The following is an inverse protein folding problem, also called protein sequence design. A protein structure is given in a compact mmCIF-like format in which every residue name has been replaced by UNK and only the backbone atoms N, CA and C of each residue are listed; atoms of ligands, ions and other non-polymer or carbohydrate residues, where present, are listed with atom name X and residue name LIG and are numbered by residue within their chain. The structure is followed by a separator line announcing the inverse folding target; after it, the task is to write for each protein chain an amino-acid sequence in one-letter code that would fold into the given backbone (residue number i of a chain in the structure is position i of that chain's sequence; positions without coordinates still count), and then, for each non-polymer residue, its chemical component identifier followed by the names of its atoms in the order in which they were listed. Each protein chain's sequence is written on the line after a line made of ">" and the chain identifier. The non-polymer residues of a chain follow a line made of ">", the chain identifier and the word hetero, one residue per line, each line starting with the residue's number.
data_IF_664194164644
#
_entry.id   IF_664194164644
#
_cell.length_a   1.000
_cell.length_b   1.000
_cell.length_c   1.000
_cell.angle_alpha   90.00
_cell.angle_beta   90.00
_cell.angle_gamma   90.00
#
_symmetry.space_group_name_H-M   'P 1'
#
loop_
_entity.id
_entity.type
_entity.pdbx_description
1 polymer ?
#
# COMPACT_ATOMS: atom_id res chain seq x y z
N UNK A 1 -7.90 15.12 -7.85
CA UNK A 1 -9.64 14.77 -8.36
C UNK A 1 -9.10 12.84 -9.07
N UNK A 2 -10.31 12.11 -8.89
CA UNK A 2 -10.08 10.53 -9.59
C UNK A 2 -10.41 10.42 -11.00
N UNK A 3 -9.61 9.74 -11.87
CA UNK A 3 -8.68 8.34 -11.25
C UNK A 3 -7.58 9.39 -11.00
N UNK A 4 -6.84 8.71 -9.99
CA UNK A 4 -5.76 8.92 -9.70
C UNK A 4 -4.50 7.97 -9.85
N UNK A 5 -3.23 8.33 -10.01
CA UNK A 5 -1.93 7.74 -10.65
C UNK A 5 -0.89 7.83 -9.94
N UNK A 6 -0.54 7.36 -9.28
CA UNK A 6 1.10 7.61 -8.95
C UNK A 6 1.77 8.44 -9.38
N UNK A 7 1.84 8.96 -10.42
CA UNK A 7 3.08 9.99 -11.17
C UNK A 7 3.98 9.79 -11.06
N UNK A 8 4.95 8.51 -10.88
CA UNK A 8 6.36 8.25 -10.59
C UNK A 8 7.12 9.43 -10.93
N UNK A 9 7.60 9.57 -12.27
CA UNK A 9 8.65 10.62 -12.35
C UNK A 9 8.23 12.13 -11.70
N UNK A 10 7.20 12.37 -11.54
CA UNK A 10 6.88 13.68 -10.67
C UNK A 10 7.38 13.57 -9.53
N UNK A 11 6.70 12.95 -8.56
CA UNK A 11 7.74 11.98 -7.13
C UNK A 11 9.11 12.17 -7.43
N UNK A 12 9.76 11.54 -8.12
CA UNK A 12 11.03 12.01 -8.48
C UNK A 12 11.90 12.56 -8.46
N UNK A 13 11.44 13.55 -9.28
CA UNK A 13 11.54 15.19 -9.68
C UNK A 13 11.49 15.45 -8.53
N UNK A 14 10.76 15.88 -7.69
CA UNK A 14 10.31 16.48 -6.66
C UNK A 14 11.05 16.08 -5.63
N UNK A 15 11.67 15.06 -5.15
CA UNK A 15 12.78 14.19 -4.36
C UNK A 15 13.85 15.50 -4.96
N UNK A 16 14.05 14.66 -6.22
CA UNK A 16 15.93 15.58 -6.62
C UNK A 16 15.57 16.73 -6.54
N UNK A 17 14.56 18.03 -6.90
CA UNK A 17 15.05 19.25 -6.63
C UNK A 17 14.77 19.54 -5.32
N UNK A 18 14.03 18.63 -4.14
CA UNK A 18 14.06 19.15 -2.64
C UNK A 18 15.44 18.57 -2.29
N UNK A 19 16.73 18.60 -2.56
CA UNK A 19 17.48 17.79 -2.69
C UNK A 19 18.62 18.95 -3.31
N UNK A 20 18.19 19.91 -3.83
CA UNK A 20 19.07 20.86 -4.52
C UNK A 20 19.15 22.04 -3.97
N UNK A 21 19.85 22.63 -3.25
CA UNK A 21 19.38 23.88 -2.88
C UNK A 21 19.08 24.99 -3.85
N UNK A 22 18.88 24.88 -5.05
CA UNK A 22 18.70 26.04 -6.24
C UNK A 22 17.02 26.32 -6.30
N UNK A 23 16.47 25.79 -5.32
CA UNK A 23 14.20 26.25 -5.82
C UNK A 23 14.31 26.80 -4.87
N UNK A 24 13.32 27.11 -5.43
CA UNK A 24 11.95 28.33 -4.80
C UNK A 24 11.39 28.10 -3.95
N UNK A 25 10.64 26.98 -3.94
CA UNK A 25 10.36 26.36 -2.97
C UNK A 25 11.09 26.29 -1.48
N UNK A 26 9.53 26.58 -0.27
CA UNK A 26 10.11 26.53 0.81
C UNK A 26 10.41 25.39 1.34
N UNK A 27 11.92 25.06 1.74
CA UNK A 27 12.64 24.33 2.35
C UNK A 27 11.88 23.26 2.97
N UNK A 28 11.75 22.12 1.53
CA UNK A 28 10.84 21.16 2.78
C UNK A 28 9.74 20.53 2.21
N UNK A 29 8.86 21.75 1.58
CA UNK A 29 7.60 21.56 0.92
C UNK A 29 7.25 20.31 -0.18
N UNK A 30 8.21 20.65 -0.96
CA UNK A 30 8.35 19.06 -1.95
C UNK A 30 8.78 17.48 -1.12
N UNK A 31 9.60 17.60 -0.37
CA UNK A 31 10.07 16.48 0.27
C UNK A 31 8.75 15.76 0.91
N UNK A 32 8.08 16.76 1.63
CA UNK A 32 6.70 16.76 2.77
C UNK A 32 5.60 16.33 1.79
N UNK A 33 5.34 17.17 0.64
CA UNK A 33 4.70 16.34 -0.11
C UNK A 33 4.61 15.19 -0.81
N UNK A 34 5.84 14.64 -1.55
CA UNK A 34 6.55 13.09 -1.41
C UNK A 34 5.95 12.07 -0.71
N UNK A 35 6.46 12.61 0.65
CA UNK A 35 6.59 11.45 1.53
C UNK A 35 4.73 10.79 2.07
N UNK A 36 4.38 12.72 2.73
CA UNK A 36 2.80 12.03 2.25
C UNK A 36 2.29 11.16 1.46
N UNK A 37 2.64 11.53 0.18
CA UNK A 37 1.76 11.29 -1.20
C UNK A 37 2.08 9.80 -0.84
N UNK A 38 3.32 9.18 -0.48
CA UNK A 38 3.93 7.67 -0.42
C UNK A 38 3.05 7.19 0.65
N UNK A 39 2.98 7.63 1.84
CA UNK A 39 2.39 7.23 3.01
C UNK A 39 0.84 6.97 2.68
N UNK A 40 0.01 7.69 2.22
CA UNK A 40 -0.95 7.55 1.86
C UNK A 40 -1.47 6.05 0.82
N UNK A 41 -0.36 6.12 -0.34
CA UNK A 41 -0.50 4.89 -0.85
C UNK A 41 -0.23 3.74 -0.45
N UNK A 42 0.84 3.47 0.29
CA UNK A 42 1.33 2.70 1.19
C UNK A 42 -0.02 2.05 2.05
N UNK A 43 -0.39 3.04 2.73
CA UNK A 43 -2.01 2.52 3.48
C UNK A 43 -2.70 1.93 2.82
N UNK A 44 -3.17 2.85 1.75
CA UNK A 44 -4.58 2.59 0.84
C UNK A 44 -4.35 1.46 0.56
N UNK A 45 -5.61 1.31 -0.43
CA UNK A 45 -5.78 -0.10 -1.18
C UNK A 45 -5.43 -0.04 -2.41
N UNK A 46 -5.18 0.73 -3.20
CA UNK A 46 -4.30 0.90 -3.62
C UNK A 46 -2.37 -0.10 -3.86
N UNK A 47 -2.13 0.29 -2.73
CA UNK A 47 -1.44 -0.74 -2.33
C UNK A 47 -1.92 -2.49 -1.73
N UNK A 48 -1.59 -3.22 -2.17
CA UNK A 48 -1.95 -5.08 -2.33
C UNK A 48 -1.37 -5.37 -0.60
N UNK A 49 -2.44 -4.68 0.71
CA UNK A 49 -2.20 -4.98 1.99
C UNK A 49 -1.66 -6.02 2.29
N UNK A 50 -2.02 -7.36 1.59
CA UNK A 50 -1.97 -8.61 1.68
C UNK A 50 -0.71 -9.70 0.83
N UNK A 51 -0.64 -9.59 -0.40
CA UNK A 51 0.07 -10.09 -1.05
C UNK A 51 1.10 -8.80 -1.77
N UNK A 52 1.25 -7.71 -1.43
CA UNK A 52 2.23 -6.94 -1.94
C UNK A 52 2.53 -6.58 -3.22
N UNK A 53 2.85 -5.12 -3.64
CA UNK A 53 2.56 -4.80 -5.18
C UNK A 53 1.26 -3.77 -4.68
N UNK A 54 1.80 -3.25 -5.86
CA UNK A 54 0.88 -1.90 -6.14
C UNK A 54 -0.05 -1.93 -7.03
N UNK A 55 -1.33 -1.60 -7.38
CA UNK A 55 -2.22 -1.46 -8.56
C UNK A 55 -1.85 -0.52 -9.34
N UNK A 56 -2.03 -0.30 -10.57
CA UNK A 56 -1.90 0.87 -11.67
C UNK A 56 -2.23 2.15 -11.18
N UNK A 57 -3.65 2.56 -10.63
CA UNK A 57 -4.42 4.04 -10.37
C UNK A 57 -5.65 3.54 -9.42
N UNK A 58 -5.70 4.23 -8.70
CA UNK A 58 -7.22 4.47 -7.72
C UNK A 58 -7.96 5.48 -8.22
N UNK A 59 -9.52 4.57 -7.97
CA UNK A 59 -10.72 5.14 -8.97
C UNK A 59 -11.30 5.92 -8.17
N UNK A 60 -10.99 6.30 -6.69
CA UNK A 60 -10.92 7.67 -5.74
C UNK A 60 -9.67 8.42 -5.73
N UNK A 61 -10.33 9.30 -4.81
CA UNK A 61 -9.52 10.41 -4.19
C UNK A 61 -8.75 10.35 -3.17
N UNK A 62 -8.86 8.42 -2.24
CA UNK A 62 -7.97 8.61 -1.03
C UNK A 62 -7.61 7.34 -1.32
N UNK A 63 -6.52 6.96 -2.47
CA UNK A 63 -6.32 5.38 -2.54
C UNK A 63 -6.92 4.36 -2.50
N UNK A 64 -8.11 4.05 -2.08
CA UNK A 64 -8.89 3.01 -0.72
C UNK A 64 -9.04 1.96 -2.18
N UNK A 65 -10.14 2.19 -3.38
CA UNK A 65 -10.14 1.57 -4.31
C UNK A 65 -9.00 1.70 -5.85
N UNK A 66 -8.63 0.39 -5.77
CA UNK A 66 -7.94 0.43 -6.86
C UNK A 66 -8.58 -0.06 -8.30
N UNK A 67 -8.26 0.20 -9.74
CA UNK A 67 -8.18 -0.37 -10.42
C UNK A 67 -7.47 -1.41 -10.50
N UNK A 68 -7.57 -3.03 -10.07
CA UNK A 68 -6.77 -3.81 -9.78
C UNK A 68 -5.69 -4.74 -10.26
N UNK A 69 -5.60 -4.31 -11.97
CA UNK A 69 -4.08 -4.26 -12.67
C UNK A 69 -2.95 -4.34 -11.79
N UNK A 70 -2.28 -4.69 -11.61
CA UNK A 70 -0.79 -4.63 -11.34
C UNK A 70 0.75 -4.72 -12.44
N UNK A 71 0.95 -3.51 -12.91
CA UNK A 71 1.69 -3.38 -13.81
C UNK A 71 3.44 -3.65 -13.16
N UNK A 72 4.27 -4.14 -13.73
CA UNK A 72 5.64 -4.07 -13.87
C UNK A 72 6.17 -3.03 -13.55
N UNK A 73 6.04 -2.08 -14.81
CA UNK A 73 6.80 -0.70 -14.79
C UNK A 73 6.30 0.32 -14.18
N UNK A 74 5.34 0.16 -13.52
CA UNK A 74 4.87 1.17 -11.98
C UNK A 74 5.39 0.48 -11.11
N UNK A 75 5.42 -0.64 -10.48
CA UNK A 75 5.94 -1.26 -9.14
C UNK A 75 7.40 -0.98 -9.07
N UNK A 76 8.13 -0.97 -10.72
CA UNK A 76 9.32 -0.73 -10.73
C UNK A 76 9.82 0.94 -10.63
N UNK A 77 9.02 1.75 -10.77
CA UNK A 77 8.65 3.04 -10.91
C UNK A 77 8.43 3.14 -9.20
N UNK A 78 8.13 2.87 -8.53
CA UNK A 78 7.62 3.20 -7.15
C UNK A 78 8.76 2.51 -5.74
N UNK A 79 9.30 1.39 -6.52
CA UNK A 79 10.66 0.60 -5.70
C UNK A 79 11.45 1.63 -5.25
N UNK A 80 12.21 2.55 -6.21
CA UNK A 80 13.28 3.42 -5.96
C UNK A 80 12.46 4.33 -5.03
N UNK A 81 11.50 4.98 -4.82
CA UNK A 81 10.79 6.25 -4.60
C UNK A 81 10.74 5.78 -2.76
N UNK A 82 10.22 4.11 -2.71
CA UNK A 82 10.02 4.10 -1.07
C UNK A 82 11.39 3.19 -1.06
N UNK A 83 12.47 2.70 -1.43
CA UNK A 83 13.86 2.75 -0.38
C UNK A 83 14.21 4.06 -0.34
N UNK A 84 14.31 5.18 -1.46
CA UNK A 84 15.13 6.16 -0.77
C UNK A 84 14.60 7.02 0.78
N UNK A 85 12.56 6.66 0.31
CA UNK A 85 11.79 7.39 1.62
C UNK A 85 12.15 6.69 2.79
N UNK A 86 12.56 5.47 2.97
CA UNK A 86 13.03 4.26 4.11
C UNK A 86 14.48 4.92 4.22
N UNK A 87 15.41 5.27 3.28
CA UNK A 87 16.97 5.76 3.75
C UNK A 87 17.03 7.12 4.24
N UNK A 88 16.03 7.99 4.13
CA UNK A 88 16.25 9.40 4.06
C UNK A 88 16.00 9.62 5.54
N UNK A 89 15.41 8.71 6.18
CA UNK A 89 15.53 9.35 7.64
C UNK A 89 14.78 7.94 8.76
N UNK A 90 16.21 7.82 9.95
CA UNK A 90 15.90 6.98 10.57
C UNK A 90 15.11 7.05 11.99
N UNK A 91 13.99 7.77 11.67
CA UNK A 91 12.39 8.08 12.86
C UNK A 91 11.52 6.94 11.91
N UNK A 92 10.85 7.03 13.17
CA UNK A 92 9.74 5.39 13.67
C UNK A 92 8.83 5.71 12.48
N UNK A 93 8.54 7.33 11.89
CA UNK A 93 7.32 7.43 11.04
C UNK A 93 8.19 6.46 9.23
N UNK A 94 9.11 6.25 9.05
CA UNK A 94 9.78 5.49 8.14
C UNK A 94 9.59 4.40 7.81
N UNK A 95 9.46 3.36 9.24
CA UNK A 95 9.39 2.11 9.10
C UNK A 95 8.13 1.16 8.13
N UNK A 96 7.17 2.22 7.37
CA UNK A 96 5.94 1.95 6.67
C UNK A 96 6.88 1.35 5.14
N UNK A 97 7.57 2.64 4.75
CA UNK A 97 8.29 2.65 3.64
C UNK A 97 9.62 1.41 3.30
N UNK A 98 10.23 0.76 4.49
CA UNK A 98 11.08 -0.50 4.59
C UNK A 98 9.96 -1.40 4.33
N UNK A 99 8.86 -1.61 4.79
CA UNK A 99 8.18 -2.94 4.87
C UNK A 99 7.30 -2.65 3.67
N UNK A 100 6.89 -1.70 3.16
CA UNK A 100 6.98 -1.43 1.96
C UNK A 100 7.05 -2.17 0.68
N UNK A 101 9.11 -1.71 0.95
CA UNK A 101 10.18 -2.29 0.05
C UNK A 101 10.36 -4.00 0.17
N UNK A 102 10.65 -4.66 1.24
CA UNK A 102 10.48 -5.41 1.37
C UNK A 102 9.09 -6.38 0.99
N UNK A 103 7.63 -5.80 0.87
CA UNK A 103 6.52 -6.51 0.79
C UNK A 103 6.59 -6.55 -1.34
N UNK A 104 7.21 -5.35 -1.81
CA UNK A 104 7.37 -5.51 -3.26
C UNK A 104 8.20 -6.46 -4.15
N UNK A 105 9.61 -6.02 -3.55
CA UNK A 105 10.41 -7.40 -3.55
C UNK A 105 10.08 -9.26 -3.95
N UNK A 106 9.40 -9.42 -2.54
CA UNK A 106 8.72 -10.70 -2.40
C UNK A 106 7.48 -10.42 -3.41
N UNK A 107 6.60 -9.71 -3.85
CA UNK A 107 5.74 -9.48 -4.88
C UNK A 107 6.76 -9.78 -5.92
N UNK A 108 7.38 -9.27 -6.09
CA UNK A 108 8.26 -9.32 -7.41
C UNK A 108 8.62 -10.53 -7.91
N UNK A 109 9.47 -11.34 -6.98
CA UNK A 109 10.01 -12.73 -6.79
C UNK A 109 8.97 -13.76 -6.69
N UNK A 110 8.04 -13.72 -6.24
CA UNK A 110 6.78 -14.91 -6.56
C UNK A 110 6.02 -14.84 -7.49
N UNK A 111 5.70 -13.62 -7.61
CA UNK A 111 4.48 -13.65 -8.33
C UNK A 111 4.66 -12.87 -10.32
N UNK A 112 5.84 -12.26 -10.06
CA UNK A 112 5.85 -11.51 -11.29
C UNK A 112 7.29 -11.98 -11.86
N UNK A 113 8.01 -12.80 -11.40
CA UNK A 113 9.19 -13.50 -11.88
C UNK A 113 8.85 -14.89 -12.40
N UNK A 114 9.17 -15.32 -13.81
CA UNK A 114 8.97 -16.35 -15.22
C UNK A 114 9.62 -17.24 -14.61
N UNK A 115 9.12 -18.76 -14.91
CA UNK A 115 10.01 -19.85 -14.44
C UNK A 115 11.44 -20.50 -15.22
N UNK A 116 11.55 -19.28 -16.28
CA UNK A 116 12.54 -19.26 -16.88
C UNK A 116 13.59 -17.78 -17.47
N UNK A 117 13.49 -17.05 -16.18
CA UNK A 117 14.29 -16.22 -16.11
C UNK A 117 12.66 -14.63 -16.48
N UNK A 118 13.55 -13.10 -16.09
CA UNK A 118 12.41 -12.51 -16.54
C UNK A 118 11.39 -12.05 -15.80
N UNK A 119 10.59 -11.49 -15.88
CA UNK A 119 9.44 -11.01 -15.83
C UNK A 119 8.33 -10.99 -16.31
N UNK A 120 6.80 -11.23 -15.54
CA UNK A 120 5.73 -10.60 -16.52
C UNK A 120 5.99 -9.53 -16.49
N UNK A 121 4.66 -8.96 -17.45
CA UNK A 121 4.67 -7.56 -17.79
C UNK A 121 3.46 -6.96 -16.84
N UNK A 122 2.95 -7.56 -15.97
CA UNK A 122 1.06 -7.47 -15.72
C UNK A 122 0.75 -8.35 -15.52
N UNK A 123 -0.27 -8.37 -13.71
CA UNK A 123 -1.31 -9.08 -13.67
C UNK A 123 -2.36 -8.92 -14.16
N UNK A 124 -3.36 -9.50 -14.50
CA UNK A 124 -4.67 -8.94 -14.97
C UNK A 124 -5.76 -8.47 -13.57
N UNK A 125 -6.12 -7.32 -13.62
CA UNK A 125 -7.39 -6.72 -12.88
C UNK A 125 -8.31 -7.93 -12.65
N UNK A 126 -9.05 -8.76 -13.75
CA UNK A 126 -9.94 -10.11 -13.45
C UNK A 126 -9.65 -11.30 -13.21
N UNK A 127 -10.16 -11.73 -12.00
CA UNK A 127 -10.12 -13.12 -12.00
C UNK A 127 -11.38 -13.88 -12.15
N UNK A 128 -11.64 -14.60 -12.79
CA UNK A 128 -12.67 -15.58 -12.75
C UNK A 128 -14.03 -14.73 -13.68
N UNK A 129 -13.19 -13.49 -14.35
CA UNK A 129 -13.95 -12.90 -15.07
C UNK A 129 -14.62 -11.77 -14.57
N UNK A 130 -14.27 -11.85 -13.08
CA UNK A 130 -14.78 -10.59 -11.75
C UNK A 130 -13.46 -9.69 -11.71
N UNK A 131 -13.35 -8.05 -11.75
CA UNK A 131 -12.64 -7.09 -11.41
C UNK A 131 -12.43 -7.50 -9.96
N UNK A 132 -11.14 -7.70 -9.67
CA UNK A 132 -10.93 -7.70 -7.58
C UNK A 132 -11.11 -8.71 -7.23
N UNK A 133 -11.60 -9.48 -7.68
CA UNK A 133 -12.38 -10.82 -7.29
C UNK A 133 -10.98 -11.68 -6.24
N UNK A 134 -10.11 -11.47 -6.39
CA UNK A 134 -8.85 -12.18 -6.08
C UNK A 134 -8.35 -11.16 -4.74
N UNK A 135 -9.10 -9.97 -4.75
CA UNK A 135 -7.86 -9.48 -3.74
C UNK A 135 -9.42 -8.34 -2.38
N UNK A 136 -10.61 -8.98 -3.28
CA UNK A 136 -11.34 -8.68 -2.10
C UNK A 136 -12.01 -9.47 -0.95
N UNK A 137 -12.45 -9.15 -0.01
CA UNK A 137 -12.97 -9.93 1.03
C UNK A 137 -14.20 -9.95 1.38
N UNK A 138 -14.35 -11.04 2.19
CA UNK A 138 -15.72 -10.74 2.79
C UNK A 138 -14.92 -10.88 4.81
N UNK A 139 -15.89 -10.00 5.09
CA UNK A 139 -15.13 -10.26 6.97
C UNK A 139 -15.56 -11.60 7.09
N UNK A 140 -16.40 -12.49 7.13
CA UNK A 140 -16.45 -13.76 7.74
C UNK A 140 -15.87 -14.92 7.16
N UNK A 141 -14.70 -15.11 6.18
CA UNK A 141 -13.74 -15.02 5.67
C UNK A 141 -12.70 -14.99 6.13
N UNK A 142 -12.66 -13.74 6.41
CA UNK A 142 -11.39 -13.74 7.44
C UNK A 142 -11.50 -13.65 9.21
N UNK A 143 -12.60 -13.34 9.71
CA UNK A 143 -12.72 -14.40 10.20
C UNK A 143 -12.65 -15.78 10.69
N UNK A 144 -13.00 -16.77 9.83
CA UNK A 144 -13.38 -17.55 10.04
C UNK A 144 -11.35 -18.68 9.61
N UNK A 145 -10.64 -17.62 9.32
CA UNK A 145 -9.01 -17.84 8.51
C UNK A 145 -7.91 -17.61 9.43
N UNK A 146 -8.81 -16.80 11.06
CA UNK A 146 -8.16 -16.44 11.80
C UNK A 146 -8.64 -16.98 13.20
N UNK A 147 -7.46 -16.80 14.41
CA UNK A 147 -7.80 -16.97 15.71
C UNK A 147 -8.77 -15.48 16.46
N UNK A 148 -9.49 -15.87 17.12
CA UNK A 148 -10.31 -14.74 17.55
C UNK A 148 -9.41 -13.06 18.28
N UNK A 149 -7.94 -13.53 18.52
CA UNK A 149 -7.74 -13.30 19.05
C UNK A 149 -6.56 -12.57 17.76
N UNK A 150 -6.52 -12.92 16.78
CA UNK A 150 -5.81 -12.05 15.69
C UNK A 150 -7.08 -11.42 15.05
N UNK A 151 -8.01 -11.67 15.10
CA UNK A 151 -9.18 -11.22 14.51
C UNK A 151 -9.46 -10.19 14.55
N UNK A 152 -9.30 -10.02 16.55
CA UNK A 152 -9.46 -8.46 16.96
C UNK A 152 -8.41 -7.07 17.07
N UNK A 153 -7.83 -7.77 16.27
CA UNK A 153 -6.56 -6.60 15.70
C UNK A 153 -6.38 -6.86 14.29
N UNK A 154 -6.53 -7.58 13.12
CA UNK A 154 -6.87 -7.38 11.76
C UNK A 154 -8.22 -7.07 11.34
N UNK A 155 -9.57 -6.57 12.46
CA UNK A 155 -10.79 -6.38 11.91
C UNK A 155 -10.38 -4.65 11.71
N UNK A 156 -10.10 -4.35 12.39
CA UNK A 156 -9.50 -2.85 13.02
C UNK A 156 -8.91 -2.13 12.04
N UNK A 157 -7.63 -3.27 12.50
CA UNK A 157 -6.27 -2.57 11.31
C UNK A 157 -6.63 -2.69 9.88
N UNK A 158 -7.19 -3.59 9.00
CA UNK A 158 -8.16 -3.75 7.91
C UNK A 158 -8.97 -2.62 7.72
N UNK A 159 -9.76 -2.43 8.25
CA UNK A 159 -10.92 -1.65 8.15
C UNK A 159 -12.16 -2.88 8.08
N UNK A 160 -12.41 -4.22 8.14
CA UNK A 160 -13.24 -4.90 8.05
C UNK A 160 -14.33 -4.54 9.38
N UNK A 161 -14.24 -3.64 10.19
CA UNK A 161 -14.88 -3.26 11.48
C UNK A 161 -15.82 -2.20 10.40
N UNK A 162 -15.75 -1.08 9.18
CA UNK A 162 -16.37 -0.36 8.86
C UNK A 162 -17.46 -0.77 7.93
N UNK A 163 -18.11 -0.07 7.28
CA UNK A 163 -18.95 -0.32 6.21
C UNK A 163 -18.24 -1.22 4.94
N UNK A 164 -18.67 -2.23 4.16
CA UNK A 164 -17.80 -2.45 3.02
C UNK A 164 -17.29 -1.30 1.94
N UNK A 165 -16.30 -1.12 1.32
CA UNK A 165 -15.70 -0.34 0.37
C UNK A 165 -15.40 -0.78 -0.65
N UNK A 166 -15.95 -1.92 -1.13
CA UNK A 166 -15.75 -2.07 -2.41
C UNK A 166 -17.69 -2.56 -2.94
N UNK A 167 -18.15 -2.07 -4.04
CA UNK A 167 -19.24 -2.46 -4.70
C UNK A 167 -20.22 -2.52 -3.20
N UNK A 168 -20.30 -2.07 -2.11
CA UNK A 168 -21.18 -2.07 -1.10
C UNK A 168 -21.17 -3.61 -0.65
N UNK A 169 -20.51 -4.46 -0.98
CA UNK A 169 -20.49 -6.10 -0.58
C UNK A 169 -19.40 -6.24 -0.18
N UNK A 170 -18.17 -5.78 -0.12
CA UNK A 170 -17.03 -6.44 0.02
C UNK A 170 -15.76 -5.27 0.71
N UNK A 171 -14.63 -5.62 1.05
CA UNK A 171 -13.72 -5.36 1.54
C UNK A 171 -12.01 -4.83 0.80
N UNK A 172 -11.86 -4.19 0.24
CA UNK A 172 -10.45 -3.80 -0.17
C UNK A 172 -9.37 -3.74 1.09
N UNK A 173 -8.42 -4.34 1.40
CA UNK A 173 -7.91 -3.70 2.87
C UNK A 173 -7.21 -2.93 2.81
N UNK A 174 -7.58 -2.25 4.16
CA UNK A 174 -6.54 -0.81 3.72
C UNK A 174 -5.97 -0.61 5.44
N UNK A 175 -4.93 0.09 5.41
CA UNK A 175 -4.55 0.25 6.80
C UNK A 175 -5.57 1.78 7.95
N UNK A 176 -6.53 0.78 8.19
CA UNK A 176 -7.48 2.02 8.52
C UNK A 176 -7.33 2.51 9.79
N UNK A 177 -6.66 1.91 11.03
CA UNK A 177 -5.90 2.23 12.21
C UNK A 177 -4.71 1.76 12.54
N UNK A 178 -3.61 2.45 13.44
CA UNK A 178 -2.30 2.20 13.25
C UNK A 178 -2.40 1.02 15.02
N UNK A 179 -1.17 0.36 14.61
CA UNK A 179 -0.98 -0.49 15.54
C UNK A 179 -1.55 -0.42 16.77
N UNK A 180 -1.01 0.80 17.29
CA UNK A 180 -0.68 1.32 18.56
C UNK A 180 -2.00 1.65 19.20
N UNK A 181 -2.84 2.17 18.46
CA UNK A 181 -3.69 2.60 18.48
C UNK A 181 -5.10 1.52 18.96
N UNK A 182 -4.77 -0.01 18.23
CA UNK A 182 -5.42 -1.19 18.28
C UNK A 182 -5.18 -1.70 19.79
N UNK A 183 -3.94 -1.13 19.93
CA UNK A 183 -2.95 -2.47 21.04
C UNK A 183 -3.57 -1.20 22.37
N UNK A 184 -3.70 -0.35 22.56
CA UNK A 184 -4.11 0.41 23.39
C UNK A 184 -6.05 0.17 23.91
N UNK A 185 -6.59 -0.47 22.78
CA UNK A 185 -7.68 -0.50 22.78
C UNK A 185 -8.09 -2.38 23.15
N UNK A 186 -7.21 -2.70 22.83
CA UNK A 186 -7.35 -4.11 22.95
C UNK A 186 -6.48 -4.61 24.45
N UNK A 187 -5.60 -3.23 25.17
CA UNK A 187 -5.50 -3.77 26.11
C UNK A 187 -3.66 -4.93 26.21
N UNK A 188 -3.72 -4.77 25.01
CA UNK A 188 -2.39 -5.89 24.96
C UNK A 188 -1.36 -5.06 24.72
N UNK A 189 0.10 -5.45 24.99
CA UNK A 189 1.63 -5.25 24.49
C UNK A 189 1.90 -4.92 23.01
N UNK A 190 2.39 -3.62 22.58
CA UNK A 190 2.34 -3.30 20.85
C UNK A 190 3.70 -5.10 20.69
N UNK A 191 4.60 -5.52 21.11
CA UNK A 191 4.66 -6.77 20.63
C UNK A 191 3.74 -7.80 20.28
N UNK A 192 2.58 -7.59 20.78
CA UNK A 192 1.45 -8.73 20.19
C UNK A 192 0.33 -8.82 19.12
N UNK A 193 0.84 -7.51 18.77
CA UNK A 193 0.04 -6.56 17.34
C UNK A 193 0.77 -6.62 16.65
N UNK A 194 2.25 -7.16 16.36
CA UNK A 194 2.88 -7.19 15.20
C UNK A 194 2.62 -8.12 14.11
#
# INVERSE_FOLDING_TARGET
>A
GAPKFPHCPELELLLDLSATSLFLLRQGEGKNNVELTLTRMAKGGIHDQIGGGFCRYSVDERWEIPHFEKMLYDNAQLLPLYAEAARSNATDQHKPAAAVVGKLVDWLTREMTAPHGGFYAALDADSEGEEGKFYVWQRDEVHAALSEEEFKVVEPYYGFNRPPNFEHAAWNPIVAQPLDAIAQTIGVSQPHAE
#
